data_IF_585068185906
#
_entry.id   IF_585068185906
#
_cell.length_a   1.000
_cell.length_b   1.000
_cell.length_c   1.000
_cell.angle_alpha   90.00
_cell.angle_beta   90.00
_cell.angle_gamma   90.00
#
_symmetry.space_group_name_H-M   'P 1'
#
loop_
_entity.id
_entity.type
_entity.pdbx_description
1 polymer ?
#
# COMPACT_ATOMS: atom_id res chain seq x y z
N UNK A 1 -46.56 -9.46 23.61
CA UNK A 1 -46.94 -9.55 23.14
C UNK A 1 -46.61 -9.04 21.70
N UNK A 2 -45.19 -9.78 21.26
CA UNK A 2 -44.52 -9.38 19.88
C UNK A 2 -43.88 -7.72 19.48
N UNK A 3 -42.77 -8.47 19.09
CA UNK A 3 -41.69 -7.08 19.22
C UNK A 3 -41.75 -7.19 17.05
N UNK A 4 -41.47 -5.59 16.54
CA UNK A 4 -40.00 -5.80 16.30
C UNK A 4 -39.58 -4.25 15.24
N UNK A 5 -39.27 -3.10 15.73
CA UNK A 5 -37.37 -3.23 15.32
C UNK A 5 -37.41 -1.90 14.28
N UNK A 6 -36.86 -1.09 15.11
CA UNK A 6 -36.49 0.52 14.58
C UNK A 6 -35.06 0.02 13.17
N UNK A 7 -35.45 0.57 12.10
CA UNK A 7 -34.66 -0.34 11.27
C UNK A 7 -33.32 0.68 11.88
N UNK A 8 -31.78 0.02 11.54
CA UNK A 8 -30.51 0.52 12.02
C UNK A 8 -30.29 1.41 10.44
N UNK A 9 -31.07 1.36 10.04
CA UNK A 9 -30.65 2.02 8.42
C UNK A 9 -32.49 3.16 8.64
N UNK A 10 -31.58 4.60 7.98
CA UNK A 10 -32.82 5.67 7.63
C UNK A 10 -32.43 5.97 6.29
N UNK A 11 -33.71 5.66 5.95
CA UNK A 11 -34.18 5.65 3.89
C UNK A 11 -34.57 7.40 4.38
N UNK A 12 -33.99 8.04 3.31
CA UNK A 12 -34.58 9.32 3.27
C UNK A 12 -34.23 9.27 1.18
N UNK A 13 -35.50 10.02 1.12
CA UNK A 13 -35.90 10.10 -0.73
C UNK A 13 -34.91 11.23 -1.13
N UNK A 14 -33.72 11.64 -1.91
CA UNK A 14 -32.95 12.30 -2.17
C UNK A 14 -34.18 13.41 -2.45
N UNK A 15 -34.93 13.58 -2.63
CA UNK A 15 -35.90 14.91 -3.16
C UNK A 15 -36.47 15.96 -2.12
N UNK A 16 -36.38 15.38 -1.05
CA UNK A 16 -36.91 15.74 0.11
C UNK A 16 -35.65 16.62 0.82
N UNK A 17 -36.42 17.07 1.80
CA UNK A 17 -35.19 18.42 2.51
C UNK A 17 -34.36 17.86 3.11
N UNK A 18 -34.97 16.40 3.84
CA UNK A 18 -33.71 15.88 4.76
C UNK A 18 -33.16 15.20 3.58
N UNK A 19 -33.75 14.71 2.50
CA UNK A 19 -32.68 14.08 1.79
C UNK A 19 -31.35 14.77 1.16
N UNK A 20 -31.35 15.87 0.42
CA UNK A 20 -30.70 16.86 0.52
C UNK A 20 -29.77 17.69 1.32
N UNK A 21 -30.30 17.68 2.76
CA UNK A 21 -29.45 18.33 3.47
C UNK A 21 -28.64 17.36 3.91
N UNK A 22 -28.70 15.59 3.81
CA UNK A 22 -27.94 14.82 4.28
C UNK A 22 -26.96 14.69 3.01
N UNK A 23 -27.22 14.58 2.05
CA UNK A 23 -26.46 14.58 0.66
C UNK A 23 -25.20 15.59 0.69
N UNK A 24 -25.71 16.97 0.93
CA UNK A 24 -24.80 18.13 1.51
C UNK A 24 -23.79 17.82 2.48
N UNK A 25 -23.97 17.24 3.69
CA UNK A 25 -23.39 16.58 4.64
C UNK A 25 -22.30 15.69 4.39
N UNK A 26 -22.57 14.76 3.23
CA UNK A 26 -21.98 13.87 2.60
C UNK A 26 -20.88 14.40 1.62
N UNK A 27 -21.27 15.71 1.19
CA UNK A 27 -20.52 16.03 0.44
C UNK A 27 -19.12 16.81 0.75
N UNK A 28 -19.63 17.73 2.07
CA UNK A 28 -18.84 18.29 3.04
C UNK A 28 -17.93 17.28 3.79
N UNK A 29 -18.28 16.11 3.89
CA UNK A 29 -17.54 14.79 4.82
C UNK A 29 -16.52 14.93 3.92
N UNK A 30 -16.23 14.73 2.75
CA UNK A 30 -15.36 14.14 1.98
C UNK A 30 -13.81 15.67 1.71
N UNK A 31 -14.36 16.62 2.03
CA UNK A 31 -13.57 17.70 2.03
C UNK A 31 -12.60 18.23 2.83
N UNK A 32 -13.05 17.65 3.85
CA UNK A 32 -11.96 17.74 4.99
C UNK A 32 -11.08 17.05 4.96
N UNK A 33 -9.58 17.20 5.08
CA UNK A 33 -8.49 17.04 5.44
C UNK A 33 -8.27 16.76 7.08
N UNK A 34 -7.27 15.95 7.14
CA UNK A 34 -6.82 15.41 8.63
C UNK A 34 -6.92 16.44 9.16
N UNK A 35 -7.35 16.40 10.54
CA UNK A 35 -6.89 17.30 11.53
C UNK A 35 -5.45 18.38 11.45
N UNK A 36 -5.36 19.36 11.51
CA UNK A 36 -4.48 20.67 11.67
C UNK A 36 -3.07 19.42 12.47
N UNK A 37 -3.41 19.00 13.65
CA UNK A 37 -2.59 18.47 14.18
C UNK A 37 -2.15 17.37 14.28
N UNK A 38 -2.53 16.49 13.28
CA UNK A 38 -2.19 15.34 12.80
C UNK A 38 -1.66 15.29 11.77
N UNK A 39 -1.66 16.51 10.90
CA UNK A 39 -0.64 17.04 9.95
C UNK A 39 0.71 17.28 10.21
N UNK A 40 0.83 18.25 11.39
CA UNK A 40 2.08 18.41 12.36
C UNK A 40 2.73 17.81 12.88
N UNK A 41 1.86 16.49 13.54
CA UNK A 41 3.03 15.61 14.51
C UNK A 41 3.15 14.83 13.25
N UNK A 42 2.80 14.42 12.41
CA UNK A 42 3.06 13.45 11.07
C UNK A 42 4.67 14.49 10.62
N UNK A 43 4.33 15.66 10.34
CA UNK A 43 5.59 16.21 9.75
C UNK A 43 6.96 16.34 10.59
N UNK A 44 6.50 16.60 11.81
CA UNK A 44 7.68 16.58 13.44
C UNK A 44 8.12 15.39 13.48
N UNK A 45 7.71 14.13 13.07
CA UNK A 45 8.18 12.96 13.37
C UNK A 45 9.36 12.45 11.30
N UNK A 46 8.35 12.97 10.39
CA UNK A 46 9.73 12.81 9.00
C UNK A 46 10.94 13.74 9.24
N UNK A 47 10.56 15.21 10.19
CA UNK A 47 11.62 16.16 10.19
C UNK A 47 12.62 16.02 10.95
N UNK A 48 12.41 14.66 12.10
CA UNK A 48 12.94 14.60 12.76
C UNK A 48 13.93 13.11 12.04
N UNK A 49 13.16 12.57 11.49
CA UNK A 49 14.49 11.25 11.10
C UNK A 49 14.30 11.92 9.94
N UNK A 50 14.71 12.75 9.28
CA UNK A 50 15.31 13.26 7.86
C UNK A 50 17.00 14.16 8.49
N UNK A 51 16.18 14.51 10.10
CA UNK A 51 17.69 15.06 10.53
C UNK A 51 18.67 14.25 11.45
N UNK A 52 18.03 13.67 11.69
CA UNK A 52 18.72 12.49 13.01
C UNK A 52 19.40 10.65 12.19
N UNK A 53 18.15 10.99 11.07
CA UNK A 53 18.85 9.39 10.86
C UNK A 53 18.15 8.19 10.94
N UNK A 54 19.16 7.29 10.67
CA UNK A 54 18.97 6.08 11.95
C UNK A 54 18.73 5.96 12.78
N UNK A 55 19.12 7.26 13.96
CA UNK A 55 19.25 7.00 15.25
C UNK A 55 17.73 7.46 15.82
N UNK A 56 17.13 8.12 15.27
CA UNK A 56 16.01 8.54 15.13
C UNK A 56 14.85 8.09 14.43
N UNK A 57 15.37 7.18 13.77
CA UNK A 57 14.25 6.31 12.69
C UNK A 57 14.19 4.84 13.45
N UNK A 58 14.92 4.68 14.62
CA UNK A 58 14.97 3.45 15.57
C UNK A 58 14.50 3.70 16.61
N UNK A 59 14.62 5.32 17.25
CA UNK A 59 13.98 5.48 18.08
C UNK A 59 12.11 5.64 18.03
N UNK A 60 11.77 6.37 16.51
CA UNK A 60 10.22 6.39 16.46
C UNK A 60 9.74 4.39 16.48
N UNK A 61 10.75 3.67 15.40
CA UNK A 61 10.37 1.99 15.41
C UNK A 61 10.14 1.71 16.97
N UNK A 62 10.99 1.96 17.97
CA UNK A 62 10.85 1.70 19.06
C UNK A 62 9.44 1.96 20.03
N UNK A 63 9.26 3.64 19.79
CA UNK A 63 8.31 4.29 20.27
C UNK A 63 6.74 3.49 20.02
N UNK A 64 6.62 3.64 18.53
CA UNK A 64 5.62 3.86 17.86
C UNK A 64 5.34 2.15 17.40
N UNK A 65 6.13 1.59 17.00
CA UNK A 65 5.69 0.02 16.23
C UNK A 65 6.44 -0.75 17.66
N UNK A 66 6.55 -0.78 18.73
CA UNK A 66 6.97 -1.43 20.12
C UNK A 66 7.80 -2.32 19.55
N UNK A 67 9.09 -2.08 18.99
CA UNK A 67 10.10 -3.07 18.56
C UNK A 67 11.66 -2.57 18.32
N UNK A 68 12.29 -3.23 19.17
CA UNK A 68 13.44 -2.53 19.38
C UNK A 68 14.55 -3.10 18.84
N UNK A 69 14.99 -2.63 17.38
CA UNK A 69 16.29 -3.18 16.88
C UNK A 69 17.51 -2.55 16.95
N UNK A 70 18.40 -3.47 16.81
CA UNK A 70 19.80 -3.05 17.67
C UNK A 70 20.71 -2.51 16.29
N UNK A 71 20.09 -1.92 15.30
CA UNK A 71 20.50 -0.98 14.28
C UNK A 71 19.59 -0.90 13.03
N UNK A 72 19.69 -0.06 12.62
CA UNK A 72 18.56 0.34 11.20
C UNK A 72 18.57 -0.67 10.38
N UNK A 73 19.95 -1.32 9.87
CA UNK A 73 20.13 -2.63 9.49
C UNK A 73 19.35 -3.76 9.32
N UNK A 74 19.21 -3.97 11.11
CA UNK A 74 18.13 -5.50 11.17
C UNK A 74 16.60 -5.01 11.25
N UNK A 75 16.14 -3.80 10.83
CA UNK A 75 15.25 -3.53 10.76
C UNK A 75 14.73 -3.92 9.38
N UNK A 76 15.48 -4.74 8.79
CA UNK A 76 15.35 -5.55 7.29
C UNK A 76 15.04 -6.73 7.70
N UNK A 77 13.43 -7.23 7.59
CA UNK A 77 13.05 -8.23 8.09
C UNK A 77 13.32 -9.18 6.91
N UNK A 78 13.61 -9.04 5.51
CA UNK A 78 14.30 -10.17 4.09
C UNK A 78 14.78 -9.09 3.82
N UNK A 79 15.90 -9.46 3.42
CA UNK A 79 16.92 -9.35 1.72
C UNK A 79 16.74 -10.68 1.30
N UNK A 80 17.15 -10.01 -0.22
CA UNK A 80 17.39 -10.65 -1.73
C UNK A 80 16.27 -11.11 -1.92
N UNK A 81 15.14 -11.78 -0.74
CA UNK A 81 13.99 -12.30 -1.07
C UNK A 81 12.35 -12.57 0.03
N UNK A 82 11.87 -12.01 0.26
CA UNK A 82 11.05 -12.67 1.44
C UNK A 82 11.09 -14.18 1.41
N UNK A 83 11.48 -14.95 2.87
CA UNK A 83 11.24 -16.74 2.53
C UNK A 83 10.07 -17.19 1.88
N UNK A 84 10.36 -17.69 1.23
CA UNK A 84 8.29 -18.39 0.77
C UNK A 84 7.83 -19.07 1.91
N UNK A 85 6.85 -18.62 2.07
CA UNK A 85 6.24 -19.43 3.42
C UNK A 85 4.59 -20.02 2.83
N UNK A 86 4.58 -20.65 1.77
CA UNK A 86 3.44 -21.52 0.95
C UNK A 86 2.88 -22.85 1.67
N UNK A 87 4.06 -22.89 2.06
CA UNK A 87 4.32 -24.19 2.83
C UNK A 87 3.27 -24.19 4.36
N UNK A 88 3.07 -23.10 4.63
CA UNK A 88 2.17 -22.83 6.18
C UNK A 88 1.43 -21.80 5.66
N UNK A 89 0.62 -21.71 4.21
CA UNK A 89 -0.49 -21.70 4.11
C UNK A 89 -1.59 -22.22 3.42
N UNK A 90 -2.63 -22.33 3.82
CA UNK A 90 -4.16 -23.43 3.09
C UNK A 90 -4.22 -23.64 1.99
N UNK A 91 -4.32 -24.32 1.25
CA UNK A 91 -4.62 -24.44 -0.08
C UNK A 91 -5.34 -23.92 -0.90
N UNK A 92 -6.36 -24.04 -0.27
CA UNK A 92 -7.78 -22.99 -0.82
C UNK A 92 -7.14 -21.02 -0.96
N UNK A 93 -6.05 -20.61 0.24
CA UNK A 93 -5.90 -19.48 0.29
C UNK A 93 -4.64 -19.16 -0.85
N UNK A 94 -3.85 -20.14 -1.10
CA UNK A 94 -2.96 -20.35 -2.17
C UNK A 94 -3.91 -20.13 -3.33
N UNK A 95 -4.42 -20.65 -4.00
CA UNK A 95 -5.68 -20.68 -4.96
C UNK A 95 -6.07 -19.30 -4.93
N UNK A 96 -6.87 -18.95 -3.78
CA UNK A 96 -7.49 -17.51 -3.65
C UNK A 96 -6.28 -16.41 -4.13
N UNK A 97 -4.94 -16.37 -3.89
CA UNK A 97 -4.00 -15.97 -3.79
C UNK A 97 -3.77 -15.61 -4.99
N UNK A 98 -3.17 -16.65 -6.13
CA UNK A 98 -2.77 -16.85 -7.42
C UNK A 98 -4.25 -16.38 -8.22
N UNK A 99 -5.49 -16.43 -8.18
CA UNK A 99 -6.39 -16.33 -8.95
C UNK A 99 -6.81 -14.51 -8.83
N UNK A 100 -6.28 -14.21 -7.42
CA UNK A 100 -6.18 -12.47 -7.40
C UNK A 100 -5.54 -11.43 -8.17
N UNK A 101 -3.95 -12.61 -8.24
CA UNK A 101 -2.71 -12.11 -8.55
C UNK A 101 -3.02 -11.96 -10.55
N UNK A 102 -3.74 -13.23 -10.73
CA UNK A 102 -3.79 -13.49 -11.89
C UNK A 102 -4.68 -12.40 -12.93
N UNK A 103 -5.69 -12.05 -11.59
CA UNK A 103 -6.90 -11.22 -12.46
C UNK A 103 -6.04 -9.60 -12.35
N UNK A 104 -5.22 -9.46 -11.35
CA UNK A 104 -4.83 -7.76 -10.69
C UNK A 104 -3.85 -7.30 -12.35
N UNK A 105 -3.00 -8.83 -12.59
CA UNK A 105 -1.86 -8.49 -13.86
C UNK A 105 -3.16 -8.65 -15.19
N UNK A 106 -3.58 -9.29 -15.46
CA UNK A 106 -4.59 -9.30 -16.71
C UNK A 106 -5.03 -8.27 -16.93
N UNK A 107 -5.96 -7.22 -15.91
CA UNK A 107 -6.12 -6.37 -15.64
C UNK A 107 -4.96 -5.06 -16.26
N UNK A 108 -4.16 -4.99 -15.40
CA UNK A 108 -3.01 -3.78 -15.56
C UNK A 108 -2.36 -4.25 -16.55
N UNK A 109 -2.57 -5.25 -17.27
CA UNK A 109 -1.65 -5.45 -18.45
C UNK A 109 -2.35 -4.56 -19.81
N UNK A 110 -3.61 -5.06 -19.72
CA UNK A 110 -4.53 -4.09 -20.87
C UNK A 110 -4.54 -2.74 -20.62
N UNK A 111 -3.88 -1.95 -19.55
CA UNK A 111 -3.49 -0.44 -19.79
C UNK A 111 -2.22 0.06 -19.95
N UNK A 112 -1.42 -1.17 -19.74
CA UNK A 112 0.00 -0.65 -20.73
C UNK A 112 -0.26 -0.39 -21.56
N UNK A 113 0.32 1.26 -22.04
CA UNK A 113 0.47 1.57 -22.99
C UNK A 113 1.63 1.19 -24.14
N UNK A 114 1.57 0.77 -25.16
CA UNK A 114 2.71 -0.06 -25.44
C UNK A 114 4.04 0.98 -25.93
N UNK A 115 4.74 0.83 -26.64
CA UNK A 115 6.25 1.16 -27.30
C UNK A 115 5.59 2.58 -27.14
N UNK A 116 6.85 3.94 -26.52
CA UNK A 116 6.80 5.11 -26.93
C UNK A 116 6.53 5.39 -28.16
N UNK A 117 6.21 6.78 -28.61
CA UNK A 117 5.82 6.86 -30.20
C UNK A 117 6.68 7.71 -30.48
N UNK A 118 7.25 7.25 -32.27
CA UNK A 118 8.21 8.34 -32.68
C UNK A 118 7.58 8.58 -34.18
N UNK A 119 7.47 9.94 -34.29
CA UNK A 119 6.97 10.67 -35.61
C UNK A 119 7.82 11.68 -35.79
N UNK A 120 8.02 12.17 -37.17
CA UNK A 120 8.63 13.03 -37.86
C UNK A 120 7.43 14.66 -37.88
N UNK A 121 7.65 15.53 -37.73
CA UNK A 121 6.44 16.75 -37.82
C UNK A 121 7.52 17.02 -39.19
N UNK A 122 6.17 18.35 -39.50
CA UNK A 122 6.20 18.66 -40.94
C UNK A 122 7.70 19.59 -41.43
N UNK A 123 8.15 19.77 -40.48
CA UNK A 123 9.20 20.51 -40.85
C UNK A 123 10.50 19.95 -40.27
N UNK A 124 10.52 18.18 -40.57
CA UNK A 124 11.66 17.43 -40.66
C UNK A 124 12.60 16.89 -38.60
N UNK A 125 11.79 17.41 -37.96
CA UNK A 125 11.96 17.52 -36.44
C UNK A 125 11.47 15.80 -35.70
N UNK A 126 12.30 15.24 -35.67
CA UNK A 126 12.25 14.06 -34.71
C UNK A 126 11.95 14.09 -33.58
N UNK A 127 10.36 13.23 -33.19
CA UNK A 127 9.75 13.47 -31.95
C UNK A 127 10.01 12.18 -31.42
N UNK A 128 10.25 11.55 -30.19
CA UNK A 128 10.44 10.31 -29.75
C UNK A 128 9.83 10.95 -28.28
N UNK A 129 8.42 9.87 -27.83
CA UNK A 129 8.27 9.71 -26.58
C UNK A 129 8.61 7.95 -25.97
N UNK A 130 9.20 8.44 -24.92
CA UNK A 130 9.63 7.32 -24.05
C UNK A 130 9.17 6.85 -22.59
N UNK A 131 8.72 5.49 -22.68
CA UNK A 131 7.71 5.15 -21.89
C UNK A 131 8.76 4.34 -20.71
N UNK A 132 9.49 5.09 -19.22
CA UNK A 132 10.45 4.08 -18.66
C UNK A 132 10.05 3.81 -17.04
N UNK A 133 10.53 2.77 -17.07
CA UNK A 133 9.98 2.28 -15.31
C UNK A 133 10.75 3.40 -14.07
N UNK A 134 10.39 3.36 -12.76
CA UNK A 134 10.46 4.26 -12.13
C UNK A 134 11.47 2.41 -11.96
N UNK A 135 13.01 3.29 -11.23
CA UNK A 135 14.10 2.09 -11.07
C UNK A 135 13.88 1.60 -9.88
N UNK A 136 13.37 2.08 -8.57
CA UNK A 136 12.95 2.04 -7.31
C UNK A 136 11.89 2.21 -6.97
N UNK A 137 10.82 1.65 -6.18
CA UNK A 137 9.65 2.18 -5.20
C UNK A 137 9.50 1.59 -4.27
N UNK A 138 9.04 2.41 -2.94
CA UNK A 138 8.83 1.83 -1.91
C UNK A 138 7.18 1.75 -1.55
N UNK A 139 7.15 0.90 -1.19
CA UNK A 139 5.32 0.49 -0.99
C UNK A 139 5.22 0.26 0.60
N UNK A 140 4.33 0.86 1.28
CA UNK A 140 3.55 0.96 2.38
C UNK A 140 2.49 -0.10 2.53
N UNK A 141 2.62 -1.25 3.31
CA UNK A 141 2.04 -2.27 4.04
C UNK A 141 1.19 -1.98 4.89
N UNK A 142 0.12 -1.43 5.36
CA UNK A 142 -0.24 -1.19 6.71
C UNK A 142 -0.54 -2.29 7.79
N UNK A 143 0.25 -2.41 8.71
CA UNK A 143 0.18 -3.14 9.83
C UNK A 143 -1.53 -2.59 10.75
N UNK A 144 -1.74 -3.70 11.66
CA UNK A 144 -3.05 -3.71 12.00
C UNK A 144 -3.51 -5.05 13.08
N UNK A 145 -4.72 -4.85 13.65
CA UNK A 145 -5.82 -6.51 13.94
C UNK A 145 -5.07 -7.52 12.87
N UNK A 146 -5.60 -7.01 11.46
CA UNK A 146 -4.48 -7.92 10.18
C UNK A 146 -3.75 -7.48 9.46
N UNK A 147 -2.87 -8.89 8.86
CA UNK A 147 -2.08 -8.22 7.47
C UNK A 147 -3.22 -8.01 6.50
N UNK A 148 -2.68 -7.04 5.77
CA UNK A 148 -3.20 -6.92 4.15
C UNK A 148 -2.63 -7.57 2.87
N UNK A 149 -2.45 -8.72 2.49
CA UNK A 149 -1.31 -9.17 1.51
C UNK A 149 -2.47 -9.00 0.33
N UNK A 150 -4.00 -8.44 0.42
CA UNK A 150 -4.70 -7.68 -1.00
C UNK A 150 -3.64 -6.37 -1.54
N UNK A 151 -3.33 -5.39 -0.58
CA UNK A 151 -2.55 -4.39 -1.00
C UNK A 151 -1.07 -4.84 -1.74
N UNK A 152 -0.29 -5.74 -0.98
CA UNK A 152 0.73 -5.99 -1.81
C UNK A 152 0.39 -6.73 -3.04
N UNK A 153 -0.51 -7.17 -3.30
CA UNK A 153 -0.55 -7.29 -4.51
C UNK A 153 -1.48 -6.34 -5.43
N UNK A 154 -1.55 -5.41 -5.06
CA UNK A 154 -2.58 -4.53 -5.72
C UNK A 154 -1.33 -3.62 -6.03
N UNK A 155 -0.38 -3.19 -5.39
CA UNK A 155 0.58 -2.53 -5.49
C UNK A 155 2.08 -2.58 -6.29
N UNK A 156 2.50 -4.18 -5.78
CA UNK A 156 3.67 -5.25 -5.96
C UNK A 156 3.48 -5.55 -7.43
N UNK A 157 2.32 -6.16 -7.98
CA UNK A 157 1.81 -6.72 -9.42
C UNK A 157 1.83 -5.78 -10.37
N UNK A 158 1.42 -4.58 -10.25
CA UNK A 158 1.72 -3.40 -11.29
C UNK A 158 2.76 -2.69 -11.22
N UNK A 159 3.38 -2.91 -9.84
CA UNK A 159 5.38 -2.07 -10.14
C UNK A 159 6.17 -3.05 -11.10
N UNK A 160 6.12 -4.51 -10.60
CA UNK A 160 6.60 -5.42 -11.33
C UNK A 160 6.31 -5.51 -13.16
N UNK A 161 5.17 -5.41 -13.47
CA UNK A 161 4.55 -5.75 -14.86
C UNK A 161 5.15 -4.05 -15.60
N UNK A 162 5.10 -2.91 -14.54
CA UNK A 162 5.50 -1.83 -15.34
C UNK A 162 6.80 -1.96 -15.46
N UNK A 163 7.82 -2.82 -15.43
CA UNK A 163 8.97 -2.82 -15.25
C UNK A 163 10.12 -2.67 -13.71
N UNK A 164 9.21 -2.67 -12.78
CA UNK A 164 10.45 -1.61 -11.58
C UNK A 164 11.62 -2.95 -11.40
N UNK A 165 12.71 -2.07 -11.29
CA UNK A 165 14.01 -2.92 -10.98
C UNK A 165 13.78 -3.46 -9.15
N UNK A 166 13.66 -2.43 -7.82
CA UNK A 166 13.99 -2.55 -6.94
C UNK A 166 12.28 -2.15 -6.06
N UNK A 167 11.79 -3.09 -5.41
CA UNK A 167 10.36 -2.56 -4.58
C UNK A 167 11.09 -3.03 -3.23
N UNK A 168 11.08 -2.25 -2.38
CA UNK A 168 11.21 -2.33 -0.86
C UNK A 168 9.87 -1.82 -0.44
N UNK A 169 9.44 -2.82 0.61
CA UNK A 169 7.69 -2.85 1.22
C UNK A 169 8.18 -2.68 2.76
N UNK A 170 7.79 -1.60 3.41
CA UNK A 170 7.82 -1.16 4.89
C UNK A 170 6.39 -1.92 5.51
N UNK A 171 6.69 -2.59 6.66
CA UNK A 171 5.28 -2.96 7.59
C UNK A 171 5.42 -3.16 8.56
N UNK A 172 4.47 -2.63 9.74
CA UNK A 172 4.72 -2.90 11.37
C UNK A 172 5.40 -4.22 10.77
N UNK A 173 6.34 -4.92 11.90
CA UNK A 173 7.08 -5.56 12.45
C UNK A 173 6.00 -7.15 12.01
N UNK A 174 4.88 -7.33 13.57
CA UNK A 174 4.16 -7.86 13.65
C UNK A 174 3.58 -8.78 12.60
N UNK A 175 2.96 -7.64 11.32
CA UNK A 175 2.40 -7.83 10.11
C UNK A 175 2.74 -8.84 9.46
N UNK A 176 4.54 -8.75 9.35
CA UNK A 176 4.97 -9.70 8.45
C UNK A 176 5.46 -10.92 9.57
N UNK A 177 6.19 -10.68 10.71
CA UNK A 177 6.19 -11.90 11.28
C UNK A 177 5.08 -13.35 11.80
N UNK A 178 3.48 -12.48 12.29
CA UNK A 178 3.19 -13.12 12.17
C UNK A 178 2.08 -14.08 11.27
N UNK A 179 2.14 -13.75 9.79
CA UNK A 179 1.26 -14.01 8.58
C UNK A 179 2.47 -14.81 7.80
N UNK A 180 2.23 -15.30 7.77
CA UNK A 180 2.88 -16.70 6.44
C UNK A 180 2.36 -16.25 5.58
N UNK A 181 0.98 -15.76 5.22
CA UNK A 181 0.17 -15.10 4.04
C UNK A 181 0.57 -14.25 3.25
N UNK A 182 1.13 -12.93 4.29
CA UNK A 182 1.87 -11.96 3.85
C UNK A 182 3.29 -12.31 3.43
N UNK A 183 3.85 -13.02 3.97
CA UNK A 183 5.26 -13.29 3.38
C UNK A 183 5.13 -14.04 2.48
N UNK A 184 4.25 -15.01 2.30
CA UNK A 184 4.09 -15.75 0.71
C UNK A 184 3.76 -14.55 -0.32
N UNK A 185 2.79 -13.34 -0.03
CA UNK A 185 2.64 -12.81 -1.19
C UNK A 185 3.51 -11.74 -0.98
N UNK A 186 4.34 -11.15 -0.33
CA UNK A 186 5.41 -10.70 -0.76
C UNK A 186 6.45 -11.39 -1.94
N UNK A 187 6.55 -12.63 -0.94
CA UNK A 187 7.57 -13.26 -1.97
C UNK A 187 6.88 -13.56 -3.91
N UNK A 188 5.84 -13.75 -3.71
CA UNK A 188 5.12 -14.29 -5.09
C UNK A 188 4.97 -12.68 -5.39
N UNK A 189 4.91 -11.46 -5.24
CA UNK A 189 4.32 -10.63 -5.91
C UNK A 189 6.29 -9.99 -6.74
N UNK A 190 7.13 -10.45 -6.08
CA UNK A 190 8.27 -10.31 -6.31
C UNK A 190 8.94 -8.93 -5.64
N UNK A 191 8.65 -8.59 -4.08
CA UNK A 191 9.31 -7.94 -2.98
C UNK A 191 11.24 -8.17 -2.80
N UNK A 192 11.78 -7.38 -2.98
CA UNK A 192 13.52 -7.49 -2.65
C UNK A 192 13.42 -7.50 -1.89
N UNK A 193 12.99 -5.97 -0.41
CA UNK A 193 13.06 -5.84 0.24
C UNK A 193 11.74 -5.57 1.36
N UNK A 194 11.97 -6.28 2.77
CA UNK A 194 10.75 -6.12 3.65
C UNK A 194 11.46 -5.32 4.90
N UNK A 195 10.73 -4.24 5.41
CA UNK A 195 11.56 -3.62 6.44
C UNK A 195 10.62 -3.23 7.45
N UNK A 196 10.70 -3.87 8.97
CA UNK A 196 9.82 -3.94 10.06
C UNK A 196 9.94 -2.53 10.37
N UNK A 197 8.87 -1.36 10.13
CA UNK A 197 8.41 -0.26 10.30
C UNK A 197 7.07 0.50 9.71
N UNK A 198 6.82 1.06 10.91
CA UNK A 198 5.39 1.80 9.83
C UNK A 198 4.75 2.99 10.78
N UNK A 199 4.20 3.53 9.73
CA UNK A 199 3.63 5.22 10.12
C UNK A 199 4.56 6.43 9.94
N UNK A 200 4.46 7.46 9.96
CA UNK A 200 5.39 8.74 9.57
C UNK A 200 6.65 8.52 9.63
N UNK A 201 7.45 7.39 10.40
CA UNK A 201 8.77 7.72 10.35
C UNK A 201 9.43 6.65 9.49
#
# INVERSE_FOLDING_TARGET
>A
MAEVGGSVFRVLAAGSFAGRDRLELLDRRGRGGPAVEIRQTAAEIVDRVRAGGDAALLEAVRRFDGHDAPSAAALRLAGDRPRPAGDEVEPAVLDAIERARGAIEAYHRALLRGPGVERVDRNGVRIEERRIAIRRVGLYVPGGRFPYPSTVLMTAVPARLAGVEEIAVATPPRAYLDSPVLRHVLDLAGVDEVWGMGGAH
#
